data_IF_977001447974
#
_entry.id   IF_977001447974
#
_cell.length_a   1.000
_cell.length_b   1.000
_cell.length_c   1.000
_cell.angle_alpha   90.00
_cell.angle_beta   90.00
_cell.angle_gamma   90.00
#
_symmetry.space_group_name_H-M   'P 1'
#
loop_
_entity.id
_entity.type
_entity.pdbx_description
1 polymer ?
#
# COMPACT_ATOMS: atom_id res chain seq x y z
N UNK A 1 23.53 14.83 82.42
CA UNK A 1 22.79 15.76 81.56
C UNK A 1 21.95 14.39 80.35
N UNK A 2 20.86 14.61 80.26
CA UNK A 2 20.37 13.65 79.64
C UNK A 2 20.71 13.25 77.99
N UNK A 3 21.06 12.17 77.86
CA UNK A 3 21.22 11.38 76.37
C UNK A 3 19.83 10.91 76.03
N UNK A 4 19.18 11.20 74.91
CA UNK A 4 18.01 10.63 74.55
C UNK A 4 18.57 9.91 73.13
N UNK A 5 18.53 8.54 73.38
CA UNK A 5 17.88 7.58 72.06
C UNK A 5 16.96 6.95 71.60
N UNK A 6 16.76 7.97 70.26
CA UNK A 6 15.97 7.47 68.99
C UNK A 6 16.12 6.84 68.78
N UNK A 7 15.17 5.84 69.28
CA UNK A 7 15.13 4.32 68.01
C UNK A 7 14.34 4.44 66.61
N UNK A 8 15.38 3.96 65.68
CA UNK A 8 14.66 4.47 63.97
C UNK A 8 13.94 3.18 63.63
N UNK A 9 12.71 3.37 64.21
CA UNK A 9 11.89 2.72 63.57
C UNK A 9 12.15 2.34 61.51
N UNK A 10 12.26 0.89 61.30
CA UNK A 10 12.64 0.54 59.98
C UNK A 10 11.19 0.57 59.39
N UNK A 11 10.83 1.30 58.66
CA UNK A 11 9.74 0.89 58.06
C UNK A 11 9.57 0.44 56.74
N UNK A 12 9.39 -1.03 56.48
CA UNK A 12 9.63 -1.38 55.26
C UNK A 12 9.12 -0.83 54.38
N UNK A 13 9.65 -0.30 52.97
CA UNK A 13 8.76 0.41 52.56
C UNK A 13 8.07 -1.08 51.12
N UNK A 14 7.05 -1.18 51.44
CA UNK A 14 6.14 -2.02 50.88
C UNK A 14 5.78 -0.86 49.80
N UNK A 15 6.76 -0.90 48.64
CA UNK A 15 5.97 -0.52 47.43
C UNK A 15 5.10 -1.30 47.15
N UNK A 16 3.71 -0.70 46.39
CA UNK A 16 2.26 -1.03 46.48
C UNK A 16 2.45 -1.33 45.22
N UNK A 17 2.25 -2.64 45.25
CA UNK A 17 2.30 -3.54 43.86
C UNK A 17 1.19 -3.26 42.91
N UNK A 18 1.86 -2.71 42.09
CA UNK A 18 1.04 -2.02 40.90
C UNK A 18 -0.04 -2.77 40.57
N UNK A 19 -1.34 -1.81 40.67
CA UNK A 19 -2.37 -2.40 39.90
C UNK A 19 -2.14 -2.86 38.32
N UNK A 20 -2.55 -4.30 38.56
CA UNK A 20 -2.38 -4.86 36.69
C UNK A 20 -3.58 -4.51 35.95
N UNK A 21 -3.10 -3.57 34.93
CA UNK A 21 -3.97 -3.15 34.61
C UNK A 21 -4.77 -4.27 33.69
N UNK A 22 -5.93 -4.55 33.39
CA UNK A 22 -6.48 -5.68 32.42
C UNK A 22 -6.87 -4.87 31.27
N UNK A 23 -5.69 -5.59 30.27
CA UNK A 23 -5.67 -4.76 28.93
C UNK A 23 -6.60 -5.65 28.13
N UNK A 24 -7.43 -5.14 27.20
CA UNK A 24 -8.74 -4.75 26.86
C UNK A 24 -7.94 -4.79 25.29
N UNK A 25 -8.26 -6.22 24.82
CA UNK A 25 -8.02 -6.42 23.02
C UNK A 25 -9.44 -6.50 21.91
N UNK A 26 -9.83 -5.33 21.21
CA UNK A 26 -10.29 -5.59 20.40
C UNK A 26 -10.37 -6.47 19.09
N UNK A 27 -11.08 -7.73 19.35
CA UNK A 27 -10.76 -8.39 17.74
C UNK A 27 -12.21 -8.42 16.81
N UNK A 28 -11.55 -8.43 15.99
CA UNK A 28 -12.49 -8.30 14.59
C UNK A 28 -13.82 -9.59 14.47
N UNK A 29 -14.71 -9.77 14.15
CA UNK A 29 -15.07 -10.56 14.32
C UNK A 29 -14.96 -12.07 13.19
N UNK A 30 -14.21 -11.92 12.42
CA UNK A 30 -13.62 -12.75 11.05
C UNK A 30 -12.31 -13.41 11.98
N UNK A 31 -11.44 -12.71 12.80
CA UNK A 31 -10.41 -13.09 13.78
C UNK A 31 -10.59 -14.15 15.32
N UNK A 32 -12.22 -13.42 15.68
CA UNK A 32 -12.47 -14.41 16.79
C UNK A 32 -13.38 -15.83 16.27
N UNK A 33 -14.04 -15.56 14.96
CA UNK A 33 -14.57 -16.86 14.54
C UNK A 33 -14.00 -18.02 14.14
N UNK A 34 -12.52 -17.15 13.17
CA UNK A 34 -11.13 -18.43 12.88
C UNK A 34 -10.54 -19.14 14.34
N UNK A 35 -10.56 -18.83 15.57
CA UNK A 35 -9.78 -19.37 16.85
C UNK A 35 -9.03 -18.59 16.26
N UNK A 36 -8.28 -17.99 16.09
CA UNK A 36 -6.96 -17.00 16.27
C UNK A 36 -6.81 -16.14 17.63
N UNK A 37 -7.89 -15.82 17.62
CA UNK A 37 -7.60 -15.05 19.01
C UNK A 37 -7.53 -15.73 20.61
N UNK A 38 -8.40 -16.97 20.04
CA UNK A 38 -8.30 -17.57 21.13
C UNK A 38 -6.79 -18.61 21.44
N UNK A 39 -6.55 -18.73 20.31
CA UNK A 39 -5.30 -19.58 20.72
C UNK A 39 -3.88 -18.46 20.72
N UNK A 40 -4.06 -17.39 19.98
CA UNK A 40 -2.96 -16.27 20.18
C UNK A 40 -2.81 -15.72 22.39
N UNK A 41 -4.08 -15.50 22.15
CA UNK A 41 -3.70 -14.82 23.62
C UNK A 41 -3.22 -15.20 24.75
N UNK A 42 -3.56 -16.31 24.93
CA UNK A 42 -3.38 -17.33 26.41
C UNK A 42 -1.93 -17.69 26.17
N UNK A 43 -1.23 -17.48 25.08
CA UNK A 43 -0.01 -18.03 25.02
C UNK A 43 1.28 -16.51 25.06
N UNK A 44 0.94 -15.79 24.84
CA UNK A 44 1.34 -14.39 25.11
C UNK A 44 1.05 -14.24 26.74
N UNK A 45 -0.38 -14.30 27.35
CA UNK A 45 -0.44 -14.36 29.03
C UNK A 45 0.52 -15.12 29.75
N UNK A 46 0.38 -16.67 29.47
CA UNK A 46 1.36 -18.34 30.21
C UNK A 46 3.53 -17.11 30.21
N UNK A 47 3.48 -16.79 28.84
CA UNK A 47 5.08 -16.33 28.86
C UNK A 47 5.25 -14.85 29.72
N UNK A 48 4.48 -14.06 29.93
CA UNK A 48 4.16 -12.39 30.14
C UNK A 48 3.81 -12.32 31.60
N UNK A 49 2.77 -12.79 31.87
CA UNK A 49 1.84 -12.38 33.39
C UNK A 49 1.12 -11.10 32.86
N UNK A 50 1.31 -10.55 31.95
CA UNK A 50 0.21 -9.56 31.50
C UNK A 50 -1.41 -10.11 30.79
N UNK A 51 -2.60 -9.60 31.63
CA UNK A 51 -4.18 -9.81 31.64
C UNK A 51 -4.23 -9.83 30.20
N UNK A 52 -5.02 -10.20 29.03
CA UNK A 52 -5.53 -9.84 28.36
C UNK A 52 -6.77 -10.16 28.01
N UNK A 53 -8.11 -9.10 28.06
CA UNK A 53 -9.66 -9.34 28.09
C UNK A 53 -10.16 -9.32 26.21
N UNK A 54 -10.36 -10.28 26.15
CA UNK A 54 -10.67 -10.01 24.33
C UNK A 54 -12.39 -9.36 24.60
N UNK A 55 -12.29 -8.45 23.49
CA UNK A 55 -13.67 -7.63 23.44
C UNK A 55 -13.87 -7.40 22.01
N UNK A 56 -15.47 -7.54 21.68
CA UNK A 56 -16.07 -7.51 20.56
C UNK A 56 -15.31 -5.97 19.95
N UNK A 57 -15.24 -6.07 18.33
CA UNK A 57 -14.83 -5.03 17.64
C UNK A 57 -15.32 -3.46 18.23
N UNK A 58 -16.36 -3.54 18.33
CA UNK A 58 -17.07 -2.10 18.34
C UNK A 58 -16.58 -1.90 19.59
N UNK A 59 -16.16 -2.49 20.62
CA UNK A 59 -16.12 -1.86 22.40
C UNK A 59 -14.80 -1.51 22.46
N UNK A 60 -14.87 -0.72 23.54
CA UNK A 60 -14.00 0.02 23.70
C UNK A 60 -12.41 -0.42 24.34
N UNK A 61 -11.58 -0.13 23.89
CA UNK A 61 -10.31 -1.23 23.99
C UNK A 61 -9.14 -0.20 23.62
N UNK A 62 -7.94 -0.80 24.58
CA UNK A 62 -6.52 -0.11 24.70
C UNK A 62 -5.83 -0.46 23.19
N UNK A 63 -6.33 -2.13 22.61
CA UNK A 63 -5.38 -2.74 21.74
C UNK A 63 -6.68 -3.34 20.91
N UNK A 64 -6.44 -3.30 19.08
CA UNK A 64 -7.66 -3.38 18.09
C UNK A 64 -6.52 -3.82 17.26
N UNK A 65 -6.89 -5.46 16.86
CA UNK A 65 -6.62 -5.89 15.46
C UNK A 65 -7.47 -4.82 14.15
N UNK A 66 -6.84 -4.41 13.26
CA UNK A 66 -7.40 -3.78 12.54
C UNK A 66 -6.78 -4.13 11.06
N UNK A 67 -6.91 -3.76 9.58
CA UNK A 67 -6.41 -3.66 8.68
C UNK A 67 -6.08 -2.36 8.20
N UNK A 68 -5.59 -1.35 8.80
CA UNK A 68 -5.07 0.03 8.72
C UNK A 68 -3.67 -0.01 9.64
N UNK A 69 -3.44 0.58 8.92
CA UNK A 69 -1.77 0.83 9.41
C UNK A 69 -0.63 -0.37 8.85
N UNK A 70 0.21 -0.68 9.54
CA UNK A 70 1.55 -1.83 9.78
C UNK A 70 1.18 -2.85 9.59
N UNK A 71 1.28 -3.98 8.65
CA UNK A 71 0.89 -5.37 8.80
C UNK A 71 1.80 -6.14 10.13
N UNK A 72 1.09 -6.79 10.51
CA UNK A 72 1.64 -7.70 11.27
C UNK A 72 2.24 -9.21 10.71
N UNK A 73 0.68 -9.62 9.89
CA UNK A 73 0.57 -10.62 9.64
C UNK A 73 -0.75 -10.73 8.67
N UNK A 74 -0.26 -11.53 7.68
CA UNK A 74 -1.58 -12.00 6.37
C UNK A 74 -2.88 -13.44 6.86
N UNK A 75 -4.21 -13.39 6.76
CA UNK A 75 -4.98 -14.66 7.12
C UNK A 75 -6.41 -14.07 6.44
N UNK A 76 -6.92 -15.23 6.28
CA UNK A 76 -8.07 -14.89 5.95
C UNK A 76 -8.46 -13.83 5.28
N UNK A 77 -7.57 -13.63 3.70
CA UNK A 77 -7.62 -12.62 2.64
C UNK A 77 -7.83 -11.05 3.03
N UNK A 78 -7.15 -11.08 4.66
CA UNK A 78 -6.72 -9.54 4.74
C UNK A 78 -5.30 -9.17 5.26
N UNK A 79 -4.84 -8.61 5.61
CA UNK A 79 -3.16 -8.16 6.31
C UNK A 79 -4.05 -7.11 7.48
N UNK A 80 -3.51 -7.96 8.57
CA UNK A 80 -3.50 -7.53 9.85
C UNK A 80 -2.76 -6.74 10.50
N UNK A 81 -3.06 -5.30 10.81
CA UNK A 81 -1.96 -4.62 12.01
C UNK A 81 -2.58 -4.71 12.99
N UNK A 82 -1.81 -4.15 14.36
CA UNK A 82 -2.27 -3.41 15.43
C UNK A 82 -2.15 -2.66 15.55
N UNK A 83 -3.64 -1.34 15.85
CA UNK A 83 -3.48 -0.62 16.79
C UNK A 83 -3.48 -0.74 18.50
N UNK A 84 -3.12 0.74 18.68
CA UNK A 84 -2.98 0.59 20.73
C UNK A 84 -2.59 1.88 21.00
N UNK A 85 -3.63 2.30 21.93
CA UNK A 85 -3.20 3.68 22.48
C UNK A 85 -2.23 4.21 23.62
N UNK A 86 -1.28 3.25 23.38
CA UNK A 86 -0.08 3.28 24.18
C UNK A 86 0.03 2.75 25.36
N UNK A 87 1.11 3.05 26.66
CA UNK A 87 0.69 1.73 27.74
C UNK A 87 2.14 0.61 27.91
N UNK A 88 2.59 0.57 29.08
CA UNK A 88 3.47 -0.62 29.06
C UNK A 88 2.83 -1.85 28.84
N UNK A 89 1.42 -2.03 29.20
CA UNK A 89 0.79 -3.74 28.59
C UNK A 89 1.03 -3.57 27.14
N UNK A 90 0.21 -2.62 26.31
CA UNK A 90 -0.20 -2.87 25.16
C UNK A 90 1.25 -2.61 24.17
N UNK A 91 2.04 -2.20 24.28
CA UNK A 91 3.87 -2.10 23.61
C UNK A 91 4.14 -3.67 23.84
N UNK A 92 4.09 -3.79 25.39
CA UNK A 92 4.70 -5.59 25.64
C UNK A 92 4.07 -6.06 24.53
N UNK A 93 2.80 -6.13 24.22
CA UNK A 93 1.80 -7.38 23.34
C UNK A 93 2.46 -7.34 21.79
N UNK A 94 2.41 -5.73 21.77
CA UNK A 94 3.13 -4.78 20.40
C UNK A 94 3.85 -5.57 20.03
N UNK A 95 5.24 -5.60 21.01
CA UNK A 95 6.46 -6.36 20.71
C UNK A 95 6.87 -7.55 20.57
N UNK A 96 5.90 -8.37 21.56
CA UNK A 96 5.81 -9.32 21.56
C UNK A 96 5.09 -10.62 20.30
N UNK A 97 4.26 -9.87 19.65
CA UNK A 97 3.50 -9.94 17.96
C UNK A 97 5.22 -10.03 17.01
N UNK A 98 5.89 -8.88 17.15
CA UNK A 98 6.85 -8.65 16.14
C UNK A 98 7.89 -9.70 16.46
N UNK A 99 8.18 -10.08 17.78
CA UNK A 99 9.67 -11.22 18.39
C UNK A 99 9.61 -12.31 17.70
N UNK A 100 10.14 -13.18 17.42
CA UNK A 100 10.46 -14.69 17.14
C UNK A 100 9.56 -15.47 17.72
N UNK A 101 9.08 -15.49 18.82
CA UNK A 101 8.28 -16.39 19.10
C UNK A 101 6.72 -16.14 19.06
N UNK A 102 6.49 -14.78 19.40
CA UNK A 102 5.23 -14.20 18.63
C UNK A 102 4.47 -14.47 17.32
N UNK A 103 6.12 -14.24 16.28
CA UNK A 103 5.68 -14.84 14.91
C UNK A 103 6.12 -15.95 14.32
N UNK A 104 6.48 -16.98 15.18
CA UNK A 104 6.26 -18.68 15.57
C UNK A 104 5.04 -19.20 15.46
N UNK A 105 4.08 -18.15 16.73
CA UNK A 105 3.27 -18.47 17.40
C UNK A 105 2.10 -18.30 16.37
N UNK A 106 2.21 -17.22 15.78
CA UNK A 106 1.15 -16.75 14.42
C UNK A 106 1.08 -17.79 13.01
N UNK A 107 2.51 -18.28 12.82
CA UNK A 107 2.69 -19.39 11.85
C UNK A 107 2.08 -20.58 12.20
N UNK A 108 2.19 -20.83 13.18
CA UNK A 108 2.00 -22.21 13.86
C UNK A 108 0.26 -22.75 13.82
N UNK A 109 -0.06 -21.54 13.86
CA UNK A 109 -1.79 -21.65 14.01
C UNK A 109 -2.47 -21.80 12.60
N UNK A 110 -3.43 -23.25 12.44
CA UNK A 110 -4.07 -23.54 11.14
C UNK A 110 -5.57 -23.52 12.17
N UNK A 111 -6.48 -22.23 11.64
CA UNK A 111 -7.79 -22.19 11.39
C UNK A 111 -8.70 -23.82 11.34
N UNK A 112 -9.82 -24.08 12.21
CA UNK A 112 -10.57 -25.33 11.93
C UNK A 112 -10.79 -25.62 10.07
N UNK A 113 -11.29 -24.70 9.79
CA UNK A 113 -11.45 -24.60 8.18
C UNK A 113 -10.16 -24.68 7.52
N UNK A 114 -8.99 -24.53 8.17
CA UNK A 114 -7.79 -25.19 7.06
C UNK A 114 -7.05 -24.03 6.62
N UNK A 115 -7.98 -22.75 7.15
CA UNK A 115 -6.88 -21.23 7.06
C UNK A 115 -5.81 -21.03 7.68
N UNK A 116 -4.82 -20.32 6.93
CA UNK A 116 -3.27 -20.52 7.65
C UNK A 116 -2.82 -19.07 8.04
N UNK A 117 -2.59 -18.43 8.39
CA UNK A 117 -2.27 -16.64 8.78
C UNK A 117 -0.56 -17.06 9.10
N UNK A 118 0.20 -16.24 8.26
CA UNK A 118 1.82 -15.63 7.93
C UNK A 118 1.99 -14.61 7.96
N UNK A 119 3.32 -14.65 8.67
CA UNK A 119 3.84 -13.31 9.12
C UNK A 119 5.14 -12.89 7.87
N UNK A 120 5.17 -13.54 6.95
CA UNK A 120 5.85 -13.24 5.80
C UNK A 120 4.97 -12.59 4.86
N UNK A 121 4.88 -11.46 4.99
CA UNK A 121 4.02 -10.39 4.36
C UNK A 121 4.58 -10.14 3.26
N UNK A 122 4.22 -10.38 2.37
CA UNK A 122 5.31 -10.15 0.88
C UNK A 122 4.92 -8.29 1.05
N UNK A 123 5.55 -7.29 0.88
CA UNK A 123 5.45 -6.09 0.20
C UNK A 123 4.77 -6.26 -1.06
N UNK A 124 3.61 -5.33 -0.64
CA UNK A 124 3.68 -5.14 -2.28
C UNK A 124 4.03 -4.96 -3.08
N UNK A 125 4.56 -5.77 -4.04
CA UNK A 125 5.69 -6.12 -5.17
C UNK A 125 5.67 -4.52 -5.73
N UNK A 126 6.55 -3.17 -5.24
CA UNK A 126 6.44 -2.27 -6.38
C UNK A 126 6.73 -2.95 -7.95
N UNK A 127 6.25 -2.84 -9.02
CA UNK A 127 6.00 -3.48 -9.92
C UNK A 127 7.70 -3.04 -10.38
N UNK A 128 8.32 -4.08 -11.06
CA UNK A 128 9.72 -3.43 -11.80
C UNK A 128 9.28 -2.25 -11.90
N UNK A 129 10.09 -1.27 -11.76
CA UNK A 129 10.61 0.21 -12.60
C UNK A 129 11.05 -0.42 -13.80
N UNK A 130 10.31 -0.58 -15.29
CA UNK A 130 10.67 -0.83 -16.78
C UNK A 130 11.69 0.27 -16.68
N UNK A 131 12.51 -0.16 -17.17
CA UNK A 131 14.04 1.07 -17.00
C UNK A 131 13.96 0.95 -18.64
N UNK A 132 13.47 2.43 -19.46
CA UNK A 132 13.28 2.51 -20.38
C UNK A 132 14.75 3.25 -21.08
N UNK A 133 15.42 3.22 -21.71
CA UNK A 133 16.87 3.50 -22.25
C UNK A 133 16.58 5.41 -22.62
N UNK A 134 15.34 5.17 -23.10
CA UNK A 134 15.17 7.27 -23.79
C UNK A 134 15.45 8.65 -22.61
N UNK A 135 15.80 9.40 -22.70
CA UNK A 135 15.47 10.76 -22.04
C UNK A 135 14.14 11.22 -21.80
N UNK A 136 13.60 11.33 -20.37
CA UNK A 136 12.65 11.58 -19.72
C UNK A 136 12.38 13.10 -19.83
N UNK A 137 12.94 13.90 -20.17
CA UNK A 137 13.16 15.30 -20.01
C UNK A 137 12.83 15.03 -21.33
N UNK A 138 13.40 15.41 -22.40
CA UNK A 138 12.89 14.75 -23.81
C UNK A 138 11.67 14.53 -23.61
N UNK A 139 11.36 13.44 -23.78
CA UNK A 139 10.17 12.67 -23.53
C UNK A 139 9.09 13.50 -22.62
N UNK A 140 9.08 14.32 -21.73
CA UNK A 140 7.64 15.54 -21.38
C UNK A 140 7.68 16.40 -22.23
N UNK A 141 8.99 16.42 -23.12
CA UNK A 141 9.05 18.02 -23.78
C UNK A 141 7.94 17.34 -24.92
N UNK A 142 8.30 16.50 -25.82
CA UNK A 142 7.83 15.23 -26.53
C UNK A 142 5.96 15.12 -26.67
N UNK A 143 6.12 14.68 -25.24
CA UNK A 143 4.48 14.47 -25.10
C UNK A 143 3.51 15.39 -24.78
N UNK A 144 4.11 16.76 -24.28
CA UNK A 144 3.24 18.17 -24.53
C UNK A 144 3.22 18.56 -25.73
N UNK A 145 4.34 18.68 -26.74
CA UNK A 145 3.93 19.18 -28.32
C UNK A 145 3.34 17.92 -28.89
N UNK A 146 3.16 17.06 -29.03
CA UNK A 146 2.76 15.59 -30.08
C UNK A 146 1.54 15.15 -29.28
N UNK A 147 1.34 15.11 -28.09
CA UNK A 147 0.00 14.60 -27.25
C UNK A 147 -1.01 15.49 -27.14
N UNK A 148 -0.24 16.19 -26.52
CA UNK A 148 -0.76 17.19 -25.38
C UNK A 148 -2.21 18.09 -25.94
N UNK A 149 -2.24 18.42 -27.29
CA UNK A 149 -3.61 18.98 -27.47
C UNK A 149 -4.97 17.56 -27.33
N UNK A 150 -4.74 16.03 -27.45
CA UNK A 150 -5.65 14.99 -27.29
C UNK A 150 -5.22 14.64 -24.79
N UNK A 151 -4.30 14.80 -25.21
CA UNK A 151 -3.95 14.00 -23.88
C UNK A 151 -4.04 15.22 -22.50
N UNK A 152 -4.48 14.95 -21.26
CA UNK A 152 -3.64 15.94 -20.28
C UNK A 152 -2.32 14.97 -20.48
N UNK A 153 -1.22 15.82 -19.95
CA UNK A 153 0.11 15.03 -20.16
C UNK A 153 0.59 15.21 -18.18
N UNK A 154 0.74 16.46 -18.30
CA UNK A 154 0.66 16.81 -16.75
C UNK A 154 0.54 17.84 -16.21
N UNK A 155 0.25 18.42 -15.80
CA UNK A 155 0.20 20.40 -14.47
C UNK A 155 0.43 21.26 -15.64
N UNK A 156 1.63 21.34 -16.50
CA UNK A 156 1.36 21.85 -17.60
C UNK A 156 0.33 22.28 -18.43
N UNK A 157 -0.47 21.08 -18.63
CA UNK A 157 -1.70 21.28 -19.86
C UNK A 157 -2.78 20.63 -18.82
N UNK A 158 -2.88 20.78 -17.55
CA UNK A 158 -4.20 19.95 -16.58
C UNK A 158 -5.77 20.98 -17.46
N UNK A 159 -5.59 22.08 -18.03
CA UNK A 159 -7.13 22.35 -18.85
C UNK A 159 -7.11 22.35 -20.33
N UNK A 160 -6.06 21.82 -21.04
CA UNK A 160 -5.80 22.11 -21.96
C UNK A 160 -5.83 20.59 -23.12
N UNK A 161 -6.08 19.35 -22.60
CA UNK A 161 -6.52 18.13 -22.80
C UNK A 161 -7.85 18.45 -23.01
N UNK A 162 -8.44 16.90 -24.34
CA UNK A 162 -9.69 17.16 -24.75
C UNK A 162 -10.16 15.81 -23.48
N UNK A 163 -11.15 16.04 -22.93
CA UNK A 163 -11.52 15.68 -21.72
C UNK A 163 -12.46 14.37 -22.09
N UNK A 164 -12.78 14.20 -23.33
CA UNK A 164 -13.30 12.42 -24.15
C UNK A 164 -11.68 11.58 -24.25
N UNK A 165 -10.56 11.79 -23.75
CA UNK A 165 -9.27 11.57 -24.14
C UNK A 165 -8.47 10.99 -22.54
N UNK A 166 -8.51 9.83 -21.86
CA UNK A 166 -7.70 9.50 -20.89
C UNK A 166 -6.38 10.51 -20.68
N UNK A 167 -6.59 11.04 -19.32
CA UNK A 167 -4.87 11.41 -18.83
C UNK A 167 -4.11 10.47 -19.00
N UNK A 168 -2.21 11.08 -19.18
CA UNK A 168 -1.50 10.11 -19.25
C UNK A 168 -0.96 9.18 -17.84
N UNK A 169 -1.24 9.88 -16.61
CA UNK A 169 -1.67 9.45 -15.46
C UNK A 169 -2.89 8.26 -15.05
N UNK A 170 -4.05 8.66 -15.81
CA UNK A 170 -5.27 7.63 -16.03
C UNK A 170 -4.44 6.10 -16.57
N UNK A 171 -4.10 6.78 -17.69
CA UNK A 171 -3.64 5.50 -18.43
C UNK A 171 -2.35 4.67 -18.10
N UNK A 172 -1.50 5.98 -17.17
CA UNK A 172 -0.90 4.80 -15.98
C UNK A 172 -1.61 3.73 -15.02
N UNK A 173 -2.74 3.54 -14.73
CA UNK A 173 -3.31 2.60 -13.91
C UNK A 173 -3.71 1.48 -15.10
N UNK A 174 -3.50 1.35 -16.37
CA UNK A 174 -3.59 0.64 -16.36
C UNK A 174 -2.26 -1.22 -16.59
N UNK A 175 -2.94 -2.12 -16.56
CA UNK A 175 -1.98 -2.86 -16.40
C UNK A 175 -0.96 -3.59 -17.71
N UNK A 176 -1.60 -3.06 -18.98
CA UNK A 176 -1.08 -3.07 -19.79
C UNK A 176 -0.18 -1.57 -20.39
N UNK A 177 0.04 -0.52 -19.79
CA UNK A 177 0.24 0.79 -19.84
C UNK A 177 1.68 0.87 -21.15
N UNK A 178 2.25 0.07 -20.32
CA UNK A 178 4.04 0.26 -21.58
C UNK A 178 3.43 -0.20 -23.20
N UNK A 179 2.86 -1.13 -23.10
CA UNK A 179 2.70 -1.92 -24.35
C UNK A 179 1.84 -0.69 -24.96
N UNK A 180 0.51 0.30 -24.17
CA UNK A 180 -0.05 0.81 -25.21
C UNK A 180 0.59 1.79 -25.16
N UNK A 181 1.71 2.52 -24.88
CA UNK A 181 1.98 3.78 -24.90
C UNK A 181 3.42 3.60 -26.34
N UNK A 182 4.19 2.07 -26.22
CA UNK A 182 4.61 1.81 -27.41
C UNK A 182 4.42 1.70 -28.54
N UNK A 183 2.80 1.28 -28.47
CA UNK A 183 2.44 0.85 -29.58
C UNK A 183 1.20 1.56 -30.16
N UNK A 184 1.26 3.01 -29.83
CA UNK A 184 0.66 3.97 -29.86
C UNK A 184 -0.22 4.14 -31.12
N UNK A 185 1.24 4.51 -32.26
CA UNK A 185 0.02 4.55 -33.43
C UNK A 185 -0.41 3.56 -34.10
N UNK A 186 -0.61 2.44 -33.32
CA UNK A 186 -1.59 1.65 -34.07
C UNK A 186 -3.04 1.56 -33.45
N UNK A 187 -3.14 2.20 -32.79
CA UNK A 187 -4.25 2.49 -31.68
C UNK A 187 -5.09 3.84 -32.17
N UNK A 188 -6.09 3.61 -32.89
CA UNK A 188 -7.16 4.81 -33.38
C UNK A 188 -7.23 5.75 -31.75
N UNK A 189 -7.12 7.11 -32.10
CA UNK A 189 -7.65 7.51 -33.54
C UNK A 189 -5.64 7.58 -33.88
N UNK A 190 -4.84 7.12 -33.61
CA UNK A 190 -3.75 7.70 -33.99
C UNK A 190 -3.15 7.04 -35.38
N UNK A 191 -2.84 6.31 -35.62
CA UNK A 191 -2.85 5.46 -36.70
C UNK A 191 -3.34 6.45 -37.91
N UNK A 192 -4.31 7.43 -38.21
CA UNK A 192 -4.93 8.20 -39.50
C UNK A 192 -3.87 9.69 -39.46
N UNK A 193 -3.41 9.88 -38.36
CA UNK A 193 -2.06 11.08 -38.06
C UNK A 193 -0.99 10.96 -38.03
N UNK A 194 -0.34 9.59 -37.43
CA UNK A 194 1.23 9.46 -36.41
C UNK A 194 1.44 8.95 -37.92
N UNK A 195 3.08 9.32 -37.90
CA UNK A 195 3.65 8.41 -38.52
C UNK A 195 5.37 8.60 -38.08
N UNK A 196 5.88 7.09 -38.08
CA UNK A 196 7.23 7.23 -37.37
C UNK A 196 7.85 6.75 -38.33
N UNK A 197 9.44 7.55 -38.40
CA UNK A 197 10.77 7.42 -39.46
C UNK A 197 10.97 5.77 -39.30
N UNK A 198 11.21 5.04 -40.75
CA UNK A 198 11.50 3.49 -40.98
C UNK A 198 10.54 2.70 -40.04
N UNK A 199 9.19 2.71 -39.46
CA UNK A 199 8.08 2.18 -39.18
C UNK A 199 7.07 2.10 -39.29
N UNK A 200 6.40 3.55 -39.50
CA UNK A 200 4.96 3.41 -40.36
C UNK A 200 5.23 3.45 -41.84
N UNK A 201 4.38 3.21 -42.24
CA UNK A 201 4.22 3.41 -44.19
C UNK A 201 3.51 4.81 -44.37
N UNK A 202 4.28 5.79 -45.21
CA UNK A 202 3.35 7.02 -45.84
C UNK A 202 2.41 6.84 -45.93
N UNK A 203 1.48 8.02 -45.69
CA UNK A 203 -0.29 8.25 -45.95
C UNK A 203 -0.41 8.26 -47.95
N UNK A 204 -1.13 7.07 -47.93
CA UNK A 204 -1.71 7.60 -49.40
C UNK A 204 -1.90 8.66 -49.95
N UNK A 205 -0.93 9.24 -50.89
CA UNK A 205 -1.33 10.13 -51.48
C UNK A 205 -2.67 11.20 -52.30
N UNK A 206 -2.79 9.89 -52.45
CA UNK A 206 -4.64 9.84 -53.59
C UNK A 206 -5.64 9.98 -52.60
N UNK A 207 -5.41 9.78 -51.28
CA UNK A 207 -6.41 10.24 -49.60
C UNK A 207 -6.20 11.56 -49.42
N UNK A 208 -6.99 12.50 -49.15
CA UNK A 208 -6.73 13.71 -49.04
C UNK A 208 -6.45 13.70 -47.26
N UNK A 209 -5.40 14.18 -47.04
CA UNK A 209 -5.03 13.92 -45.94
C UNK A 209 -6.07 15.20 -44.61
N UNK A 210 -6.72 14.44 -43.87
CA UNK A 210 -7.30 15.20 -42.91
C UNK A 210 -6.94 16.06 -42.14
N UNK A 211 -5.93 15.99 -41.98
CA UNK A 211 -4.60 16.75 -41.18
C UNK A 211 -2.96 16.71 -41.15
N UNK A 212 -2.26 17.48 -40.89
CA UNK A 212 -0.70 18.02 -40.92
C UNK A 212 -0.53 16.21 -40.29
N UNK A 213 0.53 15.01 -40.47
CA UNK A 213 0.62 14.34 -39.78
C UNK A 213 1.79 14.65 -38.57
N UNK A 214 1.58 14.01 -37.38
CA UNK A 214 2.69 14.07 -36.19
C UNK A 214 3.88 13.12 -36.82
N UNK A 215 4.59 13.64 -36.97
CA UNK A 215 6.13 13.08 -37.57
C UNK A 215 6.79 12.71 -36.12
N UNK A 216 7.94 11.43 -35.86
CA UNK A 216 8.80 11.45 -34.84
C UNK A 216 9.43 9.70 -35.15
N UNK A 217 10.19 10.41 -34.57
CA UNK A 217 11.83 8.70 -34.56
C UNK A 217 11.47 8.01 -33.69
N UNK A 218 11.86 6.71 -34.06
CA UNK A 218 11.65 5.99 -32.55
C UNK A 218 12.38 6.35 -31.54
N UNK A 219 13.41 7.35 -31.50
CA UNK A 219 14.26 7.42 -30.63
C UNK A 219 13.44 8.80 -29.37
N UNK A 220 12.51 9.45 -30.25
CA UNK A 220 11.35 10.07 -29.58
C UNK A 220 10.48 9.06 -29.20
N UNK A 221 9.81 8.12 -29.68
CA UNK A 221 8.99 7.48 -28.94
C UNK A 221 9.78 6.41 -27.94
N UNK A 222 10.79 6.67 -27.72
CA UNK A 222 11.60 5.90 -26.14
C UNK A 222 11.44 6.83 -25.35
N UNK A 223 12.14 8.28 -25.94
CA UNK A 223 11.81 9.40 -24.78
C UNK A 223 10.48 9.32 -24.03
N UNK A 224 9.23 9.28 -25.21
CA UNK A 224 7.97 9.66 -24.55
C UNK A 224 8.19 7.95 -23.43
N UNK A 225 8.11 6.67 -24.10
CA UNK A 225 8.00 5.57 -23.07
C UNK A 225 8.71 6.21 -21.78
N UNK A 226 9.92 6.31 -21.74
CA UNK A 226 10.33 6.77 -20.61
C UNK A 226 9.99 7.61 -19.91
N UNK A 227 9.78 8.85 -20.54
CA UNK A 227 8.47 9.66 -19.44
C UNK A 227 7.54 9.43 -19.09
N UNK A 228 6.96 8.52 -19.37
CA UNK A 228 5.35 7.91 -19.01
C UNK A 228 5.77 7.21 -17.96
N UNK A 229 7.08 6.24 -18.23
CA UNK A 229 7.19 5.35 -16.72
C UNK A 229 7.66 5.91 -15.56
N UNK A 230 8.09 7.01 -15.44
CA UNK A 230 8.09 7.42 -14.25
C UNK A 230 7.17 8.56 -14.00
N UNK A 231 6.15 8.53 -14.61
CA UNK A 231 4.65 9.36 -13.85
C UNK A 231 3.93 8.60 -13.16
N UNK A 232 3.30 8.80 -12.08
CA UNK A 232 2.94 8.40 -10.74
C UNK A 232 1.51 7.69 -11.57
N UNK A 233 0.99 6.96 -11.64
CA UNK A 233 -0.72 6.44 -11.72
C UNK A 233 -1.56 7.28 -10.87
N UNK A 234 -2.68 7.47 -11.71
CA UNK A 234 -3.78 8.54 -11.10
C UNK A 234 -3.93 7.72 -9.80
N UNK A 235 -4.76 8.41 -8.68
CA UNK A 235 -5.39 7.92 -7.73
C UNK A 235 -6.96 8.21 -8.18
N UNK A 236 -7.36 7.22 -8.18
CA UNK A 236 -8.91 6.82 -8.86
C UNK A 236 -9.94 7.09 -7.81
N UNK A 237 -9.37 6.31 -6.56
CA UNK A 237 -9.94 6.63 -5.06
C UNK A 237 -10.41 4.72 -5.35
N UNK A 238 -11.38 4.26 -4.26
CA UNK A 238 -11.96 3.16 -3.95
C UNK A 238 -12.28 2.18 -4.94
N UNK A 239 -12.77 1.27 -5.49
CA UNK A 239 -13.49 0.47 -6.35
C UNK A 239 -14.39 0.57 -6.16
N UNK A 240 -15.45 0.84 -7.47
CA UNK A 240 -16.47 1.08 -7.23
C UNK A 240 -17.46 0.02 -6.35
N UNK A 241 -17.80 -0.05 -5.27
CA UNK A 241 -18.78 -1.36 -4.68
C UNK A 241 -19.58 -1.84 -5.99
N UNK A 242 -20.11 -2.89 -6.73
CA UNK A 242 -21.12 -3.42 -6.98
C UNK A 242 -22.09 -3.38 -6.36
N UNK A 243 -23.21 -2.96 -5.76
CA UNK A 243 -24.71 -3.44 -5.21
C UNK A 243 -24.93 -4.65 -5.79
#
# INVERSE_FOLDING_TARGET
>A
MRTVLAILLVICALRPLSAQEDLRLAVPGALEKSGFAQFLVPRFVLKTGVRITRVGEDEAAQMRFTTDGRALFEGLGERWALAHEGGAGAERFADWLRSDIGLRTIESFVAPDGSRFSTQIKAAAIAPVLNYDGDPVKGEQLSLRMCGRCHVINEKNRMNGMGATPSFAVLRTLSDWDDRFATFHLRNPHPSFTQIEDITDPFDPSLPSPIVPMEMTQADLEAIVAYVSGLPPADLGDPLQTQ
#
